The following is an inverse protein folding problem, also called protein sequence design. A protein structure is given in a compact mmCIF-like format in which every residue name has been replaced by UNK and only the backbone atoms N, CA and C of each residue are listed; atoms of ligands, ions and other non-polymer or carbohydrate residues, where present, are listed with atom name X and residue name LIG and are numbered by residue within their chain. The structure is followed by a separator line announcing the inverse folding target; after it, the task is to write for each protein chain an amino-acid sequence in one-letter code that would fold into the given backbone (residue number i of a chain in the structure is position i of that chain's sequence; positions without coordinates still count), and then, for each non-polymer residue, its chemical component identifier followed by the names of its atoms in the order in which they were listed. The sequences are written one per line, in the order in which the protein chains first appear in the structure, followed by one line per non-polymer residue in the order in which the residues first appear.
data_IF_311682872993
#
_entry.id   IF_311682872993
#
_cell.length_a   1.000
_cell.length_b   1.000
_cell.length_c   1.000
_cell.angle_alpha   90.00
_cell.angle_beta   90.00
_cell.angle_gamma   90.00
#
_symmetry.space_group_name_H-M   'P 1'
#
loop_
_entity.id
_entity.type
_entity.pdbx_description
1 polymer ?
#
# COMPACT_ATOMS: atom_id res chain seq x y z
N UNK A 1 12.49 -2.59 -22.25
CA UNK A 1 11.90 -1.75 -23.57
C UNK A 1 12.95 -1.56 -24.23
N UNK A 2 13.26 -2.10 -25.75
CA UNK A 2 14.37 -1.44 -26.28
C UNK A 2 13.28 -0.45 -27.30
N UNK A 3 13.76 1.04 -27.54
CA UNK A 3 13.43 2.01 -28.33
C UNK A 3 13.60 1.37 -29.75
N UNK A 4 14.76 0.86 -30.10
CA UNK A 4 15.26 0.42 -31.27
C UNK A 4 14.46 -1.08 -32.16
N UNK A 5 13.75 -1.86 -31.43
CA UNK A 5 13.28 -2.95 -32.07
C UNK A 5 11.66 -2.51 -32.10
N UNK A 6 11.34 -2.55 -33.35
CA UNK A 6 10.00 -2.46 -33.76
C UNK A 6 9.23 -3.65 -33.29
N UNK A 7 8.58 -2.94 -31.91
CA UNK A 7 7.51 -3.69 -30.94
C UNK A 7 6.19 -3.94 -31.78
N UNK A 8 5.47 -5.27 -31.65
CA UNK A 8 4.10 -5.14 -32.16
C UNK A 8 3.13 -5.37 -30.84
N UNK A 9 2.19 -4.49 -30.60
CA UNK A 9 1.17 -4.24 -29.81
C UNK A 9 0.62 -5.38 -28.90
N UNK A 10 0.71 -6.37 -29.50
CA UNK A 10 0.83 -8.17 -29.05
C UNK A 10 1.70 -8.82 -28.36
N UNK A 11 3.04 -7.77 -28.13
CA UNK A 11 4.28 -8.01 -27.48
C UNK A 11 3.88 -7.97 -26.24
N UNK A 12 4.58 -8.69 -25.68
CA UNK A 12 4.87 -8.54 -23.94
C UNK A 12 5.98 -7.73 -23.68
N UNK A 13 6.84 -7.04 -24.21
CA UNK A 13 7.48 -5.55 -24.27
C UNK A 13 6.71 -4.82 -24.62
N UNK A 14 5.53 -4.71 -25.74
CA UNK A 14 4.61 -3.41 -25.59
C UNK A 14 4.10 -2.80 -24.33
N UNK A 15 3.60 -3.96 -23.38
CA UNK A 15 2.42 -3.84 -22.10
C UNK A 15 3.86 -2.64 -20.71
N UNK A 16 3.16 -2.04 -20.92
CA UNK A 16 3.89 -0.56 -19.49
C UNK A 16 3.72 -1.65 -18.42
N UNK A 17 4.77 -2.44 -17.58
CA UNK A 17 4.32 -2.82 -16.53
C UNK A 17 4.46 -1.93 -15.34
N UNK A 18 4.98 -0.68 -15.92
CA UNK A 18 4.96 0.47 -14.48
C UNK A 18 3.69 1.44 -14.64
N UNK A 19 2.83 1.23 -15.56
CA UNK A 19 1.53 2.34 -15.25
C UNK A 19 0.73 1.82 -15.73
N UNK A 20 0.61 0.06 -16.86
CA UNK A 20 -1.09 -0.60 -16.76
C UNK A 20 -0.73 -2.04 -16.09
N UNK A 21 0.30 -2.31 -15.13
CA UNK A 21 0.37 -3.43 -14.21
C UNK A 21 0.03 -3.23 -13.22
N UNK A 22 -0.94 -3.90 -12.67
CA UNK A 22 -1.68 -3.66 -11.55
C UNK A 22 -1.05 -4.58 -10.45
N UNK A 23 -0.47 -4.98 -9.51
CA UNK A 23 -0.21 -5.74 -8.29
C UNK A 23 -0.73 -5.46 -6.87
N UNK A 24 -0.55 -6.51 -6.06
CA UNK A 24 -0.83 -6.82 -4.77
C UNK A 24 0.97 -6.55 -4.72
N UNK A 25 1.04 -5.03 -3.64
CA UNK A 25 2.54 -4.79 -3.28
C UNK A 25 2.86 -5.17 -2.24
N UNK A 26 1.56 -6.49 -1.60
CA UNK A 26 2.22 -7.08 0.00
C UNK A 26 3.10 -5.99 1.13
N UNK A 27 4.15 -6.36 1.57
CA UNK A 27 5.01 -5.37 2.29
C UNK A 27 4.98 -4.32 2.35
N UNK A 28 5.39 -3.80 0.92
CA UNK A 28 5.43 -2.41 0.98
C UNK A 28 4.67 -1.79 1.26
N UNK A 29 3.05 -1.86 1.30
CA UNK A 29 2.10 -1.01 1.52
C UNK A 29 2.13 -0.75 3.17
N UNK A 30 2.66 -1.78 3.78
CA UNK A 30 2.95 -1.15 5.77
C UNK A 30 3.27 0.26 5.92
N UNK A 31 4.25 0.95 5.39
CA UNK A 31 5.00 2.66 5.78
C UNK A 31 3.40 3.50 5.71
N UNK A 32 2.63 2.87 4.63
CA UNK A 32 1.55 3.84 4.42
C UNK A 32 0.41 3.52 5.59
N UNK A 33 0.52 2.34 6.16
CA UNK A 33 -0.55 2.23 7.11
C UNK A 33 0.02 3.14 8.59
N UNK A 34 0.99 2.65 8.49
CA UNK A 34 1.57 3.23 9.63
C UNK A 34 1.82 4.90 9.80
N UNK A 35 2.27 5.41 8.85
CA UNK A 35 1.51 7.01 8.59
C UNK A 35 0.81 7.61 9.05
N UNK A 36 -0.50 7.11 8.36
CA UNK A 36 -2.29 6.90 8.20
C UNK A 36 -1.78 6.77 10.22
N UNK A 37 -1.65 5.82 10.81
CA UNK A 37 -2.21 5.60 11.83
C UNK A 37 -1.53 6.69 12.98
N UNK A 38 -0.19 7.16 12.68
CA UNK A 38 0.88 8.15 13.63
C UNK A 38 0.23 9.36 13.24
N UNK A 39 -0.53 9.70 12.21
CA UNK A 39 -0.84 11.33 12.02
C UNK A 39 -2.14 11.11 12.41
N UNK A 40 -2.98 10.82 12.19
CA UNK A 40 -4.03 10.62 13.24
C UNK A 40 -4.47 10.26 14.46
N UNK A 41 -3.08 10.18 15.03
CA UNK A 41 -2.96 10.02 16.33
C UNK A 41 -3.34 8.76 17.22
N UNK A 42 -3.33 7.28 15.97
CA UNK A 42 -3.91 6.41 17.35
C UNK A 42 -3.05 5.75 17.58
N UNK A 43 -1.68 5.99 17.32
CA UNK A 43 -1.08 5.28 17.78
C UNK A 43 0.45 5.88 18.23
N UNK A 44 1.41 6.13 19.16
CA UNK A 44 2.57 6.56 18.87
C UNK A 44 3.86 5.28 18.47
N UNK A 45 5.55 5.81 18.81
CA UNK A 45 6.27 4.63 18.57
C UNK A 45 6.61 3.77 19.64
N UNK A 46 6.10 4.18 20.92
CA UNK A 46 6.12 3.85 22.27
C UNK A 46 4.69 2.78 22.23
N UNK A 47 3.94 2.21 21.50
CA UNK A 47 2.86 1.70 21.34
C UNK A 47 3.01 0.26 20.58
N UNK A 48 2.64 -0.76 20.92
CA UNK A 48 2.31 -1.81 20.31
C UNK A 48 1.13 -2.86 20.27
N UNK A 49 1.19 -3.98 19.30
CA UNK A 49 0.53 -4.95 19.20
C UNK A 49 0.67 -6.35 19.86
N UNK A 50 -0.40 -7.16 20.24
CA UNK A 50 -0.03 -8.57 20.49
C UNK A 50 -0.30 -9.33 19.46
N UNK A 51 1.05 -9.73 18.96
CA UNK A 51 1.35 -10.67 17.89
C UNK A 51 1.67 -12.39 18.34
N UNK A 52 1.36 -12.45 19.36
CA UNK A 52 1.58 -14.18 20.09
C UNK A 52 0.96 -15.39 19.63
N UNK A 53 -0.41 -15.02 18.56
CA UNK A 53 -1.14 -15.74 18.02
C UNK A 53 -1.22 -15.50 16.59
N UNK A 54 -1.78 -16.03 15.64
CA UNK A 54 -2.81 -15.87 14.83
C UNK A 54 -4.06 -14.58 14.99
N UNK A 55 -3.91 -13.61 14.74
CA UNK A 55 -5.14 -13.02 13.92
C UNK A 55 -6.22 -13.83 13.76
N UNK A 56 -8.00 -13.94 14.27
CA UNK A 56 -8.44 -14.48 13.87
C UNK A 56 -9.88 -13.53 13.83
N UNK A 57 -10.44 -12.82 12.35
CA UNK A 57 -11.32 -12.49 12.03
C UNK A 57 -12.43 -13.02 10.92
N UNK A 58 -13.66 -13.43 12.01
CA UNK A 58 -14.43 -13.84 11.42
C UNK A 58 -14.16 -15.60 10.48
N UNK A 59 -14.05 -15.91 9.18
CA UNK A 59 -13.73 -17.30 9.23
C UNK A 59 -12.38 -17.09 8.27
N UNK A 60 -11.61 -15.61 8.56
CA UNK A 60 -10.31 -15.52 7.80
C UNK A 60 -9.40 -15.70 9.29
N UNK A 61 -7.86 -16.02 9.25
CA UNK A 61 -7.09 -16.15 9.84
C UNK A 61 -6.15 -15.23 9.64
N UNK A 62 -5.31 -14.16 10.39
CA UNK A 62 -4.10 -13.36 9.37
C UNK A 62 -2.68 -14.02 10.44
N UNK A 63 -2.22 -14.26 9.57
CA UNK A 63 -0.51 -14.75 10.35
C UNK A 63 0.44 -14.17 9.64
N UNK A 64 1.50 -14.02 10.28
CA UNK A 64 3.09 -13.63 10.50
C UNK A 64 3.98 -14.37 9.32
N UNK A 65 4.15 -14.25 8.37
CA UNK A 65 5.12 -14.85 7.39
C UNK A 65 6.62 -15.52 8.56
N UNK A 66 7.24 -14.82 9.43
CA UNK A 66 7.68 -14.79 10.23
C UNK A 66 7.52 -14.77 11.40
N UNK A 67 6.61 -15.34 12.43
CA UNK A 67 6.12 -15.10 13.74
C UNK A 67 6.85 -14.85 14.96
N UNK A 68 7.11 -13.46 15.97
CA UNK A 68 7.90 -13.75 16.69
C UNK A 68 6.86 -14.17 18.03
N UNK A 69 5.44 -14.30 18.01
CA UNK A 69 4.99 -14.81 19.19
C UNK A 69 5.06 -13.92 20.27
N UNK A 70 4.80 -12.88 20.20
CA UNK A 70 5.23 -12.01 21.46
C UNK A 70 4.33 -10.49 21.05
N UNK A 71 4.14 -9.75 21.90
CA UNK A 71 3.93 -8.51 21.75
C UNK A 71 5.39 -7.83 21.08
N UNK A 72 4.61 -6.83 20.08
CA UNK A 72 5.67 -6.18 19.27
C UNK A 72 5.04 -4.52 19.59
N UNK A 73 6.10 -3.93 19.57
CA UNK A 73 5.96 -2.26 19.36
C UNK A 73 6.01 -1.97 18.56
N UNK A 74 5.49 -0.38 17.97
CA UNK A 74 5.04 0.10 16.16
C UNK A 74 6.42 -0.07 15.54
N UNK A 75 7.87 0.06 16.25
CA UNK A 75 8.61 0.03 15.67
C UNK A 75 9.26 -1.45 14.92
N UNK A 76 8.59 -2.46 16.03
CA UNK A 76 9.16 -3.47 15.39
C UNK A 76 8.52 -4.59 14.99
N UNK A 77 6.72 -3.46 14.56
CA UNK A 77 5.89 -4.52 14.05
C UNK A 77 6.62 -3.79 12.76
N UNK A 78 6.85 -3.14 12.13
CA UNK A 78 7.43 -2.50 10.94
C UNK A 78 8.47 -3.39 10.34
N UNK A 79 9.26 -3.39 11.32
CA UNK A 79 10.89 -4.28 11.27
C UNK A 79 10.99 -5.79 11.00
N UNK A 80 9.79 -6.43 11.84
CA UNK A 80 9.57 -7.77 11.48
C UNK A 80 8.71 -7.91 10.17
N UNK A 81 8.02 -6.90 9.70
CA UNK A 81 7.21 -6.68 8.78
C UNK A 81 5.89 -7.51 9.41
N UNK A 82 5.40 -7.78 10.61
CA UNK A 82 4.11 -8.21 11.03
C UNK A 82 3.10 -7.99 10.30
N UNK A 83 2.39 -8.86 9.74
CA UNK A 83 0.83 -9.08 9.03
C UNK A 83 -0.43 -8.60 10.57
N UNK A 84 0.16 -9.35 11.49
CA UNK A 84 -0.82 -9.02 12.91
C UNK A 84 -0.61 -7.79 13.42
N UNK A 85 0.29 -7.28 13.56
CA UNK A 85 0.34 -6.10 13.95
C UNK A 85 -0.22 -4.92 13.29
N UNK A 86 -0.09 -4.87 11.69
CA UNK A 86 -1.18 -3.88 10.97
C UNK A 86 -2.48 -3.95 10.73
N UNK A 87 -2.16 -5.02 10.57
CA UNK A 87 -3.82 -5.62 10.92
C UNK A 87 -5.00 -4.87 12.02
N UNK A 88 -4.00 -5.01 13.22
CA UNK A 88 -5.02 -4.31 14.03
C UNK A 88 -4.95 -3.01 14.23
N UNK A 89 -3.68 -2.36 13.90
CA UNK A 89 -3.40 -0.88 13.70
C UNK A 89 -4.87 -0.56 12.87
N UNK A 90 -4.80 -1.18 12.10
CA UNK A 90 -5.54 -0.87 10.31
C UNK A 90 -6.84 -0.85 11.31
N UNK A 91 -7.40 -1.78 12.21
CA UNK A 91 -8.59 -1.75 12.59
C UNK A 91 -8.98 -0.56 13.83
N UNK A 92 -8.01 0.00 14.67
CA UNK A 92 -7.91 0.86 15.02
C UNK A 92 -8.01 2.19 14.41
N UNK A 93 -7.68 2.33 13.37
CA UNK A 93 -6.87 3.58 12.49
C UNK A 93 -8.72 3.46 11.64
N UNK A 94 -9.65 2.46 11.55
CA UNK A 94 -10.51 2.49 10.60
C UNK A 94 -10.43 3.30 9.07
N UNK A 95 -11.67 2.39 8.56
CA UNK A 95 -11.83 2.27 7.23
C UNK A 95 -11.74 3.94 6.90
N UNK A 96 -12.37 4.77 7.03
CA UNK A 96 -12.48 6.20 6.35
C UNK A 96 -10.98 6.56 6.77
N UNK A 97 -10.66 6.99 7.71
CA UNK A 97 -8.55 7.58 7.76
C UNK A 97 -8.11 6.93 6.90
N UNK A 98 -8.15 5.44 6.21
CA UNK A 98 -7.42 4.72 6.03
C UNK A 98 -7.71 5.08 4.13
N UNK A 99 -8.69 5.16 3.92
CA UNK A 99 -9.26 5.53 2.81
C UNK A 99 -8.22 6.90 2.26
N UNK A 100 -8.38 7.74 3.33
CA UNK A 100 -8.82 9.35 3.31
C UNK A 100 -6.91 9.60 3.03
N UNK A 101 -5.85 8.79 3.72
CA UNK A 101 -4.39 8.46 3.58
C UNK A 101 -4.29 8.17 1.94
N UNK A 102 -4.72 7.27 1.64
CA UNK A 102 -4.51 6.68 0.11
C UNK A 102 -4.97 7.03 -0.95
N UNK A 103 -5.90 8.17 -0.65
CA UNK A 103 -6.59 8.92 -1.68
C UNK A 103 -5.65 10.62 -1.67
N UNK A 104 -5.04 10.77 -0.78
CA UNK A 104 -4.49 11.97 -0.46
C UNK A 104 -2.90 11.58 -1.58
N UNK A 105 -2.51 10.20 -0.98
CA UNK A 105 -1.21 9.88 -1.85
C UNK A 105 -1.04 9.50 -2.95
N UNK A 106 -2.72 9.56 -3.94
CA UNK A 106 -2.81 8.98 -5.52
C UNK A 106 -2.96 7.94 -4.88
N UNK A 107 -2.95 6.54 -4.20
CA UNK A 107 -3.03 5.54 -4.31
C UNK A 107 -4.39 4.77 -5.07
N UNK A 108 -5.19 5.48 -4.95
CA UNK A 108 -7.14 5.01 -5.11
C UNK A 108 -7.60 5.79 -6.62
N UNK A 109 -6.39 6.60 -7.17
CA UNK A 109 -7.03 7.35 -8.59
C UNK A 109 -5.74 7.08 -9.65
N UNK A 110 -6.43 6.94 -10.37
CA UNK A 110 -5.59 7.25 -11.53
C UNK A 110 -4.00 7.93 -11.74
N UNK A 111 -2.84 7.53 -11.88
CA UNK A 111 -1.88 8.45 -12.62
C UNK A 111 -2.30 9.35 -12.90
N UNK A 112 -1.66 10.61 -12.81
CA UNK A 112 -1.70 12.00 -13.57
C UNK A 112 0.14 11.88 -14.39
N UNK A 113 0.05 11.40 -15.51
CA UNK A 113 1.18 11.45 -16.05
C UNK A 113 0.49 11.35 -17.50
N UNK A 114 1.62 11.94 -18.21
CA UNK A 114 1.39 12.40 -20.13
C UNK A 114 1.59 11.00 -20.76
N UNK A 115 1.19 10.04 -19.92
CA UNK A 115 1.11 8.25 -21.34
C UNK A 115 -0.39 8.17 -21.23
N UNK A 116 -0.93 8.04 -22.55
CA UNK A 116 -1.92 7.29 -22.52
C UNK A 116 -2.51 6.23 -21.97
N UNK A 117 -1.45 5.68 -22.02
CA UNK A 117 -1.78 3.81 -21.21
C UNK A 117 -1.38 4.20 -19.50
N UNK A 118 -2.74 4.38 -18.98
CA UNK A 118 -1.76 4.47 -17.33
C UNK A 118 -3.55 3.67 -16.39
N UNK A 119 -3.26 2.31 -15.90
CA UNK A 119 -4.18 1.54 -15.44
C UNK A 119 -4.58 2.61 -14.11
N UNK A 120 -6.17 2.25 -14.00
CA UNK A 120 -6.87 2.26 -12.37
C UNK A 120 -6.40 1.47 -11.62
N UNK A 121 -6.45 1.92 -10.10
CA UNK A 121 -6.23 0.73 -8.76
C UNK A 121 -7.18 -0.04 -9.00
N UNK A 122 -7.03 -1.55 -8.61
CA UNK A 122 -7.64 -2.32 -8.30
C UNK A 122 -8.33 -2.52 -7.26
N UNK A 123 -9.38 -1.73 -6.43
CA UNK A 123 -9.86 -1.48 -5.21
C UNK A 123 -11.39 -2.39 -4.52
N UNK A 124 -11.40 -2.76 -3.30
CA UNK A 124 -12.84 -3.62 -3.00
C UNK A 124 -13.95 -2.51 -3.61
N UNK A 125 -15.26 -3.13 -3.84
CA UNK A 125 -16.28 -2.94 -4.26
C UNK A 125 -16.84 -2.54 -3.02
N UNK A 126 -17.15 -3.26 -2.49
CA UNK A 126 -17.49 -2.77 -0.14
C UNK A 126 -15.92 -2.99 0.20
N UNK A 127 -15.82 -1.30 0.64
CA UNK A 127 -14.49 -1.62 2.02
C UNK A 127 -15.40 -1.67 3.36
N UNK A 128 -14.64 -2.86 3.71
CA UNK A 128 -15.57 -3.76 5.35
C UNK A 128 -13.95 -3.29 5.30
N UNK A 129 -14.23 -3.32 7.32
CA UNK A 129 -12.66 -3.53 8.27
C UNK A 129 -11.73 -4.94 8.01
N UNK A 130 -12.20 -5.77 7.38
CA UNK A 130 -11.48 -7.20 6.94
C UNK A 130 -10.96 -6.45 5.90
N UNK A 131 -11.29 -5.58 4.79
CA UNK A 131 -10.92 -5.17 3.98
C UNK A 131 -9.26 -4.30 4.19
N UNK A 132 -9.77 -3.38 5.01
CA UNK A 132 -8.87 -2.56 5.58
C UNK A 132 -7.55 -3.05 6.26
N UNK A 133 -7.88 -4.22 7.25
CA UNK A 133 -6.85 -5.06 7.65
C UNK A 133 -5.77 -5.98 6.67
N UNK A 134 -6.18 -6.50 5.56
CA UNK A 134 -5.59 -7.00 4.46
C UNK A 134 -4.55 -6.02 3.21
N UNK A 135 -5.37 -4.76 3.48
CA UNK A 135 -4.98 -3.79 2.79
C UNK A 135 -3.83 -2.89 3.50
N UNK A 136 -3.81 -3.04 4.60
CA UNK A 136 -2.80 -2.63 5.65
C UNK A 136 -1.37 -3.71 5.76
N UNK A 137 -1.14 -4.25 4.77
CA UNK A 137 0.27 -5.16 4.30
C UNK A 137 0.04 -5.77 2.73
N UNK A 138 -0.98 -4.46 2.23
CA UNK A 138 -0.78 -4.80 0.75
C UNK A 138 -1.72 -5.58 -0.21
N UNK A 139 -1.97 -6.75 1.02
CA UNK A 139 -3.66 -7.38 -0.10
C UNK A 139 -4.60 -7.03 -0.52
N UNK A 140 -5.25 -7.45 -1.80
CA UNK A 140 -6.88 -7.07 -1.14
C UNK A 140 -6.99 -5.20 -2.19
N UNK A 141 -6.12 -5.16 -2.37
CA UNK A 141 -5.59 -3.61 -3.53
C UNK A 141 -4.82 -3.95 -4.48
N UNK A 142 -4.94 -3.59 -5.51
CA UNK A 142 -3.90 -3.55 -6.54
C UNK A 142 -3.37 -2.14 -6.96
N UNK A 143 -2.52 -2.12 -7.95
CA UNK A 143 -1.57 -0.56 -8.17
C UNK A 143 -0.68 -1.04 -9.06
N UNK A 144 -0.70 -0.15 -9.81
CA UNK A 144 0.65 -0.06 -10.76
C UNK A 144 2.11 0.94 -9.82
N UNK A 145 3.08 -0.15 -10.69
CA UNK A 145 4.28 0.70 -9.74
C UNK A 145 4.54 2.28 -9.46
N UNK A 146 3.84 3.04 -10.71
CA UNK A 146 4.09 4.58 -10.48
C UNK A 146 3.26 5.22 -9.44
N UNK A 147 1.98 4.49 -9.20
CA UNK A 147 1.40 5.17 -7.73
C UNK A 147 1.88 5.06 -6.54
N UNK A 148 2.62 3.80 -6.78
CA UNK A 148 3.27 3.18 -5.11
C UNK A 148 5.06 4.44 -5.40
N UNK A 149 5.40 4.66 -6.12
CA UNK A 149 6.54 5.56 -6.35
C UNK A 149 6.06 7.12 -6.45
N UNK A 150 5.28 7.66 -6.25
CA UNK A 150 4.91 8.57 -6.32
C UNK A 150 4.20 8.64 -4.42
N UNK A 151 3.81 7.94 -4.29
CA UNK A 151 2.95 7.70 -3.08
C UNK A 151 4.10 7.71 -2.00
N UNK A 152 5.67 7.20 -2.03
CA UNK A 152 6.31 6.72 -1.30
C UNK A 152 7.75 8.24 -1.24
N UNK A 153 7.42 8.80 -2.53
CA UNK A 153 7.97 10.22 -3.15
C UNK A 153 7.42 11.50 -1.85
N UNK A 154 6.20 11.22 -1.64
CA UNK A 154 4.92 12.23 -0.92
C UNK A 154 5.64 11.85 0.26
N UNK A 155 6.02 10.74 1.45
CA UNK A 155 6.06 10.02 2.14
C UNK A 155 7.14 10.72 2.69
N UNK A 156 8.53 10.55 1.84
CA UNK A 156 9.69 11.06 2.53
C UNK A 156 10.02 12.37 1.71
N UNK A 157 9.09 13.34 1.29
CA UNK A 157 9.42 14.68 0.85
C UNK A 157 8.89 15.86 1.95
N UNK A 158 8.15 15.44 3.16
CA UNK A 158 7.61 15.97 4.18
C UNK A 158 6.16 16.48 3.87
N UNK A 159 5.42 15.50 3.20
CA UNK A 159 4.30 15.28 2.23
C UNK A 159 3.35 15.91 1.61
N UNK A 160 4.35 16.73 0.40
CA UNK A 160 4.32 17.09 -0.63
C UNK A 160 3.53 16.57 -1.87
N UNK A 161 2.75 17.15 -2.09
CA UNK A 161 2.00 15.93 -3.22
C UNK A 161 3.04 16.45 -4.77
N UNK A 162 3.46 15.46 -5.28
CA UNK A 162 4.33 15.75 -6.50
C UNK A 162 3.40 15.55 -8.00
N UNK A 163 3.59 15.67 -9.09
CA UNK A 163 3.01 15.19 -10.40
C UNK A 163 3.97 14.70 -10.65
N UNK A 164 3.65 13.18 -11.38
CA UNK A 164 5.20 12.88 -12.03
C UNK A 164 5.48 12.80 -13.19
N UNK A 165 6.47 13.50 -13.97
CA UNK A 165 5.92 13.59 -15.13
C UNK A 165 7.08 12.80 -16.00
N UNK A 166 7.24 12.71 -17.50
CA UNK A 166 7.98 12.23 -18.64
C UNK A 166 8.57 13.36 -19.28
N UNK A 167 8.36 14.76 -18.85
CA UNK A 167 8.80 15.61 -19.96
C UNK A 167 10.05 16.32 -18.61
N UNK A 168 11.02 16.73 -19.65
CA UNK A 168 12.15 17.24 -19.54
C UNK A 168 11.63 18.85 -19.37
N UNK A 169 12.15 20.03 -18.14
CA UNK A 169 11.59 21.33 -18.11
C UNK A 169 13.01 21.61 -18.56
#
# INVERSE_FOLDING_TARGET
FNPNIKIKPSDDAAFSRVTLGSYEMGSTFKPFTVAAALENKVISLKDGYDATKPLKVSRFIIRDDHPKERWLSVPEIFKYSSNIGMAQMAKDLGVEKQKELLKKLGILDRSKVELSEVGKPIIPRTWREINSMTISYGHGIAVNLLQVANAYAILVNGGKKITPTILLN
#
